data_IF_295356395918
#
_entry.id   IF_295356395918
#
_cell.length_a   1.000
_cell.length_b   1.000
_cell.length_c   1.000
_cell.angle_alpha   90.00
_cell.angle_beta   90.00
_cell.angle_gamma   90.00
#
_symmetry.space_group_name_H-M   'P 1'
#
loop_
_entity.id
_entity.type
_entity.pdbx_description
1 polymer ?
#
# COMPACT_ATOMS: atom_id res chain seq x y z
N UNK A 1 -14.36 0.74 23.55
CA UNK A 1 -13.19 0.71 23.04
C UNK A 1 -13.56 1.17 21.82
N UNK A 2 -12.61 2.04 21.11
CA UNK A 2 -12.36 2.36 19.91
C UNK A 2 -11.31 1.17 19.21
N UNK A 3 -12.13 0.06 18.12
CA UNK A 3 -11.16 -1.41 18.10
C UNK A 3 -11.60 -1.13 16.12
N UNK A 4 -10.36 -1.27 15.72
CA UNK A 4 -10.35 -1.23 14.13
C UNK A 4 -9.46 -2.57 13.92
N UNK A 5 -9.60 -3.36 13.00
CA UNK A 5 -9.20 -4.20 12.47
C UNK A 5 -9.17 -4.40 10.43
N UNK A 6 -8.11 -4.57 10.27
CA UNK A 6 -8.50 -4.79 8.90
C UNK A 6 -7.05 -6.02 8.32
N UNK A 7 -7.94 -6.31 7.26
CA UNK A 7 -7.20 -7.38 6.62
C UNK A 7 -7.77 -7.98 5.40
N UNK A 8 -7.23 -9.47 5.04
CA UNK A 8 -7.76 -9.75 3.54
C UNK A 8 -9.39 -10.78 3.88
N UNK A 9 -9.23 -11.30 2.54
CA UNK A 9 -10.21 -12.76 3.00
C UNK A 9 -9.80 -13.83 4.04
N UNK A 10 -8.19 -13.87 3.79
CA UNK A 10 -7.46 -14.81 4.19
C UNK A 10 -6.95 -14.29 5.74
N UNK A 11 -6.90 -13.29 6.03
CA UNK A 11 -6.34 -13.10 7.61
C UNK A 11 -6.40 -11.90 7.64
N UNK A 12 -6.07 -11.25 9.07
CA UNK A 12 -5.95 -9.83 9.60
C UNK A 12 -4.10 -9.47 9.58
N UNK A 13 -4.63 -8.05 8.82
CA UNK A 13 -3.13 -7.72 8.41
C UNK A 13 -2.78 -6.37 9.19
N UNK A 14 -3.75 -5.69 9.90
CA UNK A 14 -3.81 -4.30 11.03
C UNK A 14 -4.88 -4.51 12.17
N UNK A 15 -4.42 -4.30 13.56
CA UNK A 15 -5.35 -4.30 14.72
C UNK A 15 -4.70 -2.89 15.06
N UNK A 16 -5.67 -2.18 15.30
CA UNK A 16 -5.82 -1.10 16.53
C UNK A 16 -6.66 -1.10 17.26
N UNK A 17 -6.06 -0.69 18.66
CA UNK A 17 -7.07 -1.01 19.79
C UNK A 17 -6.83 0.44 21.23
N UNK A 18 -7.63 1.03 21.25
CA UNK A 18 -7.54 2.31 22.00
C UNK A 18 -8.84 1.70 23.15
N UNK A 19 -8.12 1.28 24.10
CA UNK A 19 -9.06 0.86 25.46
C UNK A 19 -8.78 2.20 25.99
N UNK A 20 -9.85 2.45 26.91
CA UNK A 20 -10.61 3.71 27.90
C UNK A 20 -10.93 3.23 29.22
N UNK A 21 -10.90 2.02 29.02
CA UNK A 21 -11.25 1.20 30.61
C UNK A 21 -11.02 0.02 31.14
N UNK A 22 -10.66 0.00 32.64
CA UNK A 22 -9.79 -1.29 32.63
C UNK A 22 -10.92 -2.39 33.05
N UNK A 23 -10.28 -3.67 32.46
CA UNK A 23 -10.90 -4.41 32.23
C UNK A 23 -11.69 -5.27 30.97
N UNK A 24 -10.77 -5.14 29.63
CA UNK A 24 -10.79 -6.21 28.74
C UNK A 24 -10.97 -7.28 29.18
N UNK A 25 -11.94 -7.91 28.90
CA UNK A 25 -11.53 -9.54 28.67
C UNK A 25 -11.59 -10.58 27.83
N UNK A 26 -10.41 -11.60 27.63
CA UNK A 26 -10.17 -12.24 26.46
C UNK A 26 -11.32 -12.71 25.69
N UNK A 27 -12.44 -13.00 26.65
CA UNK A 27 -13.98 -13.32 25.54
C UNK A 27 -14.63 -12.00 24.44
N UNK A 28 -14.78 -10.88 25.50
CA UNK A 28 -14.83 -9.54 24.46
C UNK A 28 -13.83 -9.43 23.39
N UNK A 29 -12.84 -9.86 23.45
CA UNK A 29 -11.89 -9.56 22.39
C UNK A 29 -12.23 -10.48 21.08
N UNK A 30 -12.17 -11.76 21.55
CA UNK A 30 -12.84 -12.76 20.83
C UNK A 30 -14.09 -12.55 19.83
N UNK A 31 -15.01 -12.18 20.70
CA UNK A 31 -16.42 -11.89 20.06
C UNK A 31 -15.98 -10.66 19.56
N UNK A 32 -15.56 -10.02 20.19
CA UNK A 32 -15.26 -8.55 18.84
C UNK A 32 -14.52 -8.97 17.49
N UNK A 33 -13.75 -9.54 17.55
CA UNK A 33 -12.77 -9.98 16.73
C UNK A 33 -13.65 -11.28 15.23
N UNK A 34 -14.49 -11.92 15.99
CA UNK A 34 -15.60 -12.93 15.90
C UNK A 34 -16.19 -11.65 14.56
N UNK A 35 -16.68 -10.44 15.32
CA UNK A 35 -17.83 -9.88 14.61
C UNK A 35 -16.95 -9.15 13.60
N UNK A 36 -15.97 -8.17 14.13
CA UNK A 36 -15.04 -7.92 12.95
C UNK A 36 -14.78 -8.66 11.81
N UNK A 37 -14.13 -9.89 11.92
CA UNK A 37 -14.41 -10.74 10.40
C UNK A 37 -15.01 -10.74 9.57
N UNK A 38 -16.40 -11.74 10.19
CA UNK A 38 -18.10 -10.61 9.65
C UNK A 38 -17.99 -9.48 8.75
N UNK A 39 -18.14 -8.63 9.59
CA UNK A 39 -17.81 -7.14 8.70
C UNK A 39 -16.76 -7.01 7.70
N UNK A 40 -15.96 -7.25 8.34
CA UNK A 40 -14.66 -7.23 7.41
C UNK A 40 -14.85 -8.00 5.87
N UNK A 41 -15.55 -9.56 5.74
CA UNK A 41 -15.94 -10.34 4.56
C UNK A 41 -17.10 -9.58 3.80
N UNK A 42 -18.35 -9.09 4.71
CA UNK A 42 -19.17 -8.33 4.08
C UNK A 42 -18.93 -7.18 3.10
N UNK A 43 -17.95 -6.20 3.99
CA UNK A 43 -17.44 -4.99 3.11
C UNK A 43 -16.46 -5.43 1.94
N UNK A 44 -15.57 -6.70 1.99
CA UNK A 44 -14.93 -7.23 0.74
C UNK A 44 -15.72 -7.55 0.05
N UNK A 45 -16.82 -8.43 0.34
CA UNK A 45 -17.76 -8.47 -0.47
C UNK A 45 -18.44 -7.75 -1.69
N UNK A 46 -18.61 -6.28 -1.07
CA UNK A 46 -19.34 -5.13 -1.54
C UNK A 46 -18.28 -4.52 -2.55
N UNK A 47 -17.13 -4.55 -1.83
CA UNK A 47 -15.89 -3.83 -2.56
C UNK A 47 -15.74 -4.77 -4.13
N UNK A 48 -15.71 -5.87 -4.09
CA UNK A 48 -15.69 -6.85 -5.13
C UNK A 48 -16.63 -6.44 -6.17
N UNK A 49 -17.65 -6.51 -5.95
CA UNK A 49 -19.00 -6.17 -6.81
C UNK A 49 -18.71 -4.58 -7.41
N UNK A 50 -17.59 -3.71 -7.20
CA UNK A 50 -16.85 -2.45 -7.63
C UNK A 50 -16.34 -2.83 -8.59
N UNK A 51 -15.06 -3.48 -8.01
CA UNK A 51 -14.20 -3.60 -9.08
C UNK A 51 -13.63 -4.97 -8.24
N UNK A 52 -13.47 -6.63 -9.01
CA UNK A 52 -12.93 -7.42 -8.38
C UNK A 52 -11.22 -7.58 -8.18
N UNK A 53 -10.65 -7.06 -9.43
CA UNK A 53 -8.96 -7.00 -9.47
C UNK A 53 -8.22 -5.84 -9.90
N UNK A 54 -7.30 -6.00 -9.90
CA UNK A 54 -6.79 -5.10 -9.87
C UNK A 54 -7.04 -4.01 -11.93
N UNK A 55 -6.71 -3.60 -12.42
CA UNK A 55 -6.77 -2.86 -13.56
C UNK A 55 -5.50 -2.72 -14.31
N UNK A 56 -5.24 -3.38 -15.51
CA UNK A 56 -4.68 -4.08 -16.40
C UNK A 56 -3.58 -2.92 -16.72
N UNK A 57 -4.38 -1.78 -16.83
CA UNK A 57 -3.46 -0.83 -17.54
C UNK A 57 -3.35 0.59 -16.07
N UNK A 58 -2.46 1.59 -16.02
CA UNK A 58 -2.78 2.56 -15.64
C UNK A 58 -2.98 3.30 -16.82
N UNK A 59 -3.94 4.46 -15.43
CA UNK A 59 -4.65 5.27 -16.03
C UNK A 59 -3.30 6.43 -16.65
N UNK A 60 -4.04 6.77 -18.32
CA UNK A 60 -3.07 7.52 -18.93
C UNK A 60 -2.80 8.65 -18.47
N UNK A 61 -3.35 9.26 -17.35
CA UNK A 61 -3.03 10.52 -16.78
C UNK A 61 -2.28 10.14 -15.52
N UNK A 62 -2.12 9.21 -14.79
CA UNK A 62 -0.62 8.68 -13.90
C UNK A 62 0.14 8.79 -14.54
N UNK A 63 1.20 9.13 -13.42
CA UNK A 63 2.73 9.28 -13.61
C UNK A 63 3.44 7.49 -13.81
N UNK A 64 3.75 7.26 -14.66
CA UNK A 64 4.26 5.91 -15.05
C UNK A 64 6.08 5.92 -14.34
N UNK A 65 6.58 5.03 -13.75
CA UNK A 65 7.77 4.32 -13.70
C UNK A 65 8.27 3.27 -14.71
N UNK A 66 9.40 3.61 -15.01
CA UNK A 66 10.15 2.96 -15.32
C UNK A 66 11.64 2.47 -15.14
N UNK A 67 11.86 1.25 -14.44
CA UNK A 67 13.28 0.69 -13.87
C UNK A 67 13.45 0.05 -15.33
N UNK A 68 14.89 1.02 -15.74
CA UNK A 68 15.55 0.79 -16.72
C UNK A 68 17.13 0.00 -16.36
N UNK A 69 18.13 -1.01 -16.48
CA UNK A 69 19.25 -1.71 -15.76
C UNK A 69 19.94 -1.46 -16.69
N UNK A 70 21.16 -0.78 -16.46
CA UNK A 70 22.25 -0.31 -17.12
C UNK A 70 23.16 -1.22 -16.62
N UNK A 71 24.60 -1.06 -17.48
CA UNK A 71 25.87 -1.81 -17.60
C UNK A 71 26.13 -1.15 -16.46
N UNK A 72 26.59 -1.42 -15.12
CA UNK A 72 27.36 -0.72 -13.96
C UNK A 72 28.87 0.26 -14.65
N UNK A 73 29.29 -0.51 -15.35
CA UNK A 73 30.73 0.36 -15.78
C UNK A 73 30.11 1.63 -16.54
N UNK A 74 28.88 2.02 -16.76
CA UNK A 74 28.51 3.09 -17.96
C UNK A 74 28.09 4.15 -16.46
N UNK A 75 27.84 3.86 -14.78
CA UNK A 75 26.98 4.32 -13.93
C UNK A 75 27.66 5.90 -14.21
N UNK A 76 28.95 6.43 -14.44
CA UNK A 76 29.97 7.19 -13.90
C UNK A 76 29.60 7.96 -15.25
N UNK A 77 29.04 7.76 -16.57
CA UNK A 77 28.74 8.59 -17.61
C UNK A 77 27.57 8.96 -17.38
N UNK A 78 26.58 8.32 -16.76
CA UNK A 78 25.34 8.59 -16.63
C UNK A 78 24.99 9.80 -15.89
N UNK A 79 25.76 9.77 -14.47
CA UNK A 79 25.48 10.38 -13.38
C UNK A 79 26.56 11.64 -14.05
N UNK A 80 27.35 11.49 -14.60
CA UNK A 80 28.32 12.63 -14.82
C UNK A 80 29.09 13.78 -13.60
N UNK A 81 30.13 14.34 -13.81
CA UNK A 81 30.87 14.98 -13.21
C UNK A 81 29.87 15.55 -11.76
N UNK A 82 29.89 15.27 -10.38
CA UNK A 82 28.98 15.65 -9.59
C UNK A 82 27.04 15.56 -9.82
N UNK A 83 27.15 14.61 -10.57
CA UNK A 83 25.58 14.60 -11.00
C UNK A 83 24.97 15.53 -11.87
N UNK A 84 25.90 16.27 -12.66
CA UNK A 84 25.64 17.01 -13.04
C UNK A 84 24.63 16.54 -14.59
N UNK A 85 24.87 15.25 -15.20
CA UNK A 85 24.42 14.76 -15.93
C UNK A 85 22.96 14.13 -15.77
N UNK A 86 23.21 13.44 -14.63
CA UNK A 86 21.24 13.33 -14.14
C UNK A 86 20.63 14.21 -13.53
N UNK A 87 21.62 15.31 -13.50
CA UNK A 87 20.14 16.38 -12.62
C UNK A 87 19.91 17.06 -13.54
N UNK A 88 20.78 17.24 -15.16
CA UNK A 88 19.93 18.19 -16.33
C UNK A 88 19.19 16.72 -16.94
N UNK A 89 19.20 15.56 -17.00
CA UNK A 89 18.25 15.13 -17.56
C UNK A 89 16.68 14.99 -16.70
N UNK A 90 16.85 15.27 -15.18
CA UNK A 90 15.94 15.41 -14.56
C UNK A 90 14.81 16.45 -15.18
N UNK A 91 15.87 17.62 -14.88
CA UNK A 91 15.39 18.85 -15.68
C UNK A 91 14.53 19.19 -16.84
N UNK A 92 15.16 18.30 -17.47
CA UNK A 92 14.62 18.49 -19.32
C UNK A 92 13.36 17.54 -19.67
N UNK A 93 13.56 16.33 -18.87
CA UNK A 93 12.54 15.21 -18.71
C UNK A 93 11.39 15.51 -18.11
N UNK A 94 11.69 16.27 -16.54
CA UNK A 94 10.49 16.85 -15.77
C UNK A 94 10.49 15.11 -15.02
N UNK A 95 11.11 14.17 -14.96
CA UNK A 95 11.26 12.80 -14.36
C UNK A 95 12.21 12.79 -13.02
N UNK A 96 12.32 12.08 -12.17
CA UNK A 96 12.96 12.05 -10.73
C UNK A 96 13.29 10.21 -10.47
#
# INVERSE_FOLDING_TARGET
>A
MDFKVAGTRDGVTSIQMDIKIEGLTMDILTEALERATKGRLHILDQMGQALEAHREDLSDYAPRIVSIQINPEKIGEIIGPKGKTIRAIQEESGAS
#
